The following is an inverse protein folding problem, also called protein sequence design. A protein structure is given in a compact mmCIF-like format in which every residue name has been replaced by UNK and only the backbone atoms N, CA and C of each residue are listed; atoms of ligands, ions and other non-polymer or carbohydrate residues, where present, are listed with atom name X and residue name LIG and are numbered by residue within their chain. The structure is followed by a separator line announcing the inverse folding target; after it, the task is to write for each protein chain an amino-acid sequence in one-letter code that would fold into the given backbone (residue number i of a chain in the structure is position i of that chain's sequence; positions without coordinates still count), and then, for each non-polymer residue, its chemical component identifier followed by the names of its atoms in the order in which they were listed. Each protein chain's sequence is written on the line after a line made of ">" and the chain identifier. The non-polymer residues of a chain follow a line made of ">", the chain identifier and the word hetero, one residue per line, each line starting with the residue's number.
data_IF_009934480284
#
_entry.id   IF_009934480284
#
_cell.length_a   1.000
_cell.length_b   1.000
_cell.length_c   1.000
_cell.angle_alpha   90.00
_cell.angle_beta   90.00
_cell.angle_gamma   90.00
#
_symmetry.space_group_name_H-M   'P 1'
#
loop_
_entity.id
_entity.type
_entity.pdbx_description
1 polymer ?
#
# COMPACT_ATOMS: atom_id res chain seq x y z
N UNK A 1 10.92 8.89 14.60
CA UNK A 1 10.70 10.18 14.70
C UNK A 1 9.65 10.14 13.28
N UNK A 2 10.31 10.65 12.33
CA UNK A 2 9.85 11.55 11.18
C UNK A 2 9.51 9.99 9.84
N UNK A 3 10.12 8.66 10.30
CA UNK A 3 9.60 7.66 9.70
C UNK A 3 8.41 7.02 10.03
N UNK A 4 7.83 7.53 10.62
CA UNK A 4 6.88 7.00 11.38
C UNK A 4 5.00 7.94 10.87
N UNK A 5 5.86 9.47 11.04
CA UNK A 5 5.02 10.67 10.62
C UNK A 5 4.97 10.32 8.87
N UNK A 6 5.69 9.71 8.18
CA UNK A 6 5.71 9.80 6.52
C UNK A 6 5.17 8.57 6.50
N UNK A 7 5.48 7.74 7.25
CA UNK A 7 4.45 6.19 6.88
C UNK A 7 3.05 6.74 7.03
N UNK A 8 2.50 7.68 8.23
CA UNK A 8 1.41 7.44 8.41
C UNK A 8 0.74 8.81 7.39
N UNK A 9 0.77 9.50 6.68
CA UNK A 9 1.12 10.36 5.99
C UNK A 9 1.00 9.72 4.33
N UNK A 10 1.66 8.79 3.94
CA UNK A 10 1.09 8.32 3.19
C UNK A 10 -0.09 7.35 3.37
N UNK A 11 0.14 6.85 4.19
CA UNK A 11 -2.03 5.89 4.43
C UNK A 11 -2.60 6.77 4.34
N UNK A 12 -2.68 8.24 5.23
CA UNK A 12 -3.97 9.04 5.14
C UNK A 12 -3.87 9.22 3.34
N UNK A 13 -2.89 9.41 2.64
CA UNK A 13 -3.15 9.54 0.94
C UNK A 13 -3.72 8.06 0.12
N UNK A 14 -2.74 7.38 0.70
CA UNK A 14 -3.70 6.48 0.12
C UNK A 14 -4.86 5.74 0.21
N UNK A 15 -5.56 5.97 1.39
CA UNK A 15 -6.75 6.03 2.04
C UNK A 15 -7.71 7.13 1.00
N UNK A 16 -7.37 8.33 0.71
CA UNK A 16 -8.23 9.13 0.39
C UNK A 16 -8.53 8.94 -1.26
N UNK A 17 -7.24 8.89 -1.80
CA UNK A 17 -7.15 8.59 -2.91
C UNK A 17 -7.62 7.27 -3.71
N UNK A 18 -7.84 6.04 -2.95
CA UNK A 18 -8.34 4.93 -2.80
C UNK A 18 -9.73 5.20 -3.02
N UNK A 19 -10.34 5.80 -2.22
CA UNK A 19 -12.04 6.49 -2.03
C UNK A 19 -11.88 6.54 -3.45
N UNK A 20 -11.72 8.01 -3.51
CA UNK A 20 -11.66 8.68 -4.98
C UNK A 20 -11.26 7.77 -6.15
N UNK A 21 -10.52 6.99 -6.38
CA UNK A 21 -10.45 6.31 -7.56
C UNK A 21 -11.61 4.96 -7.54
N UNK A 22 -12.06 4.77 -6.04
CA UNK A 22 -13.10 3.27 -6.02
C UNK A 22 -14.55 3.86 -6.68
N UNK A 23 -14.76 5.33 -5.80
CA UNK A 23 -15.99 6.35 -6.48
C UNK A 23 -15.77 6.80 -8.13
N UNK A 24 -15.20 5.75 -9.38
CA UNK A 24 -14.42 6.63 -10.25
C UNK A 24 -15.53 6.07 -11.56
N UNK A 25 -15.78 7.07 -12.20
CA UNK A 25 -16.44 6.72 -13.30
C UNK A 25 -17.78 6.47 -13.02
N UNK A 26 -19.06 6.56 -13.14
CA UNK A 26 -20.50 6.58 -12.76
C UNK A 26 -20.45 5.65 -13.84
N UNK A 27 -21.10 3.94 -13.84
CA UNK A 27 -20.76 2.77 -14.22
C UNK A 27 -19.55 1.66 -14.52
N UNK A 28 -18.40 2.15 -13.86
CA UNK A 28 -17.42 1.56 -14.13
C UNK A 28 -17.15 1.04 -12.90
N UNK A 29 -17.32 -0.01 -12.07
CA UNK A 29 -17.13 -0.29 -10.34
C UNK A 29 -15.63 -1.43 -10.56
N UNK A 30 -15.49 -1.70 -11.42
CA UNK A 30 -14.36 -2.49 -11.75
C UNK A 30 -13.22 -1.79 -12.17
N UNK A 31 -12.76 -0.29 -12.93
CA UNK A 31 -11.80 0.08 -13.27
C UNK A 31 -11.81 0.77 -11.91
N UNK A 32 -12.65 1.87 -10.99
CA UNK A 32 -12.17 1.99 -9.86
C UNK A 32 -11.66 1.21 -8.96
N UNK A 33 -12.04 -0.35 -8.62
CA UNK A 33 -11.33 -1.43 -7.90
C UNK A 33 -10.10 -1.93 -8.16
N UNK A 34 -9.73 -1.77 -9.71
CA UNK A 34 -8.83 -2.11 -9.79
C UNK A 34 -7.67 -0.66 -9.38
N UNK A 35 -7.82 0.75 -10.20
CA UNK A 35 -7.35 1.50 -9.80
C UNK A 35 -7.25 1.86 -7.94
N UNK A 36 -8.03 1.76 -7.25
CA UNK A 36 -7.78 1.40 -5.72
C UNK A 36 -6.87 0.78 -5.46
N UNK A 37 -6.88 -0.88 -5.83
CA UNK A 37 -6.11 -1.80 -5.11
C UNK A 37 -4.75 -1.29 -5.68
N UNK A 38 -4.32 -0.56 -7.30
CA UNK A 38 -2.89 -0.49 -7.73
C UNK A 38 -2.40 0.70 -6.57
N UNK A 39 -3.11 1.42 -6.57
CA UNK A 39 -2.66 2.65 -5.27
C UNK A 39 -2.49 2.21 -3.64
N UNK A 40 -3.47 1.13 -3.26
CA UNK A 40 -2.58 0.39 -2.26
C UNK A 40 -1.52 -0.42 -2.27
N UNK A 41 -1.62 -1.59 -2.76
CA UNK A 41 -0.52 -2.00 -3.49
C UNK A 41 1.15 -1.14 -3.80
N UNK A 42 1.40 0.00 -4.35
CA UNK A 42 1.94 0.67 -4.49
C UNK A 42 2.25 1.43 -3.08
N UNK A 43 1.46 2.00 -2.27
CA UNK A 43 1.44 2.75 -1.35
C UNK A 43 1.52 1.96 -0.26
N UNK A 44 1.59 0.86 -0.17
CA UNK A 44 2.02 0.19 0.82
C UNK A 44 3.90 -0.56 0.88
N UNK A 45 4.02 -0.90 -0.99
CA UNK A 45 5.45 -0.92 -1.32
C UNK A 45 6.02 -0.39 -1.07
N UNK A 46 6.10 1.18 -1.42
CA UNK A 46 6.57 1.94 -1.00
C UNK A 46 7.14 2.64 0.55
N UNK A 47 5.79 2.39 1.39
CA UNK A 47 5.77 3.01 2.54
C UNK A 47 6.91 1.66 3.44
N UNK A 48 6.49 0.60 2.89
CA UNK A 48 7.65 -0.92 3.71
C UNK A 48 8.99 -0.21 3.38
N UNK A 49 9.42 0.30 2.32
CA UNK A 49 10.95 0.68 1.07
C UNK A 49 11.13 1.76 2.47
N UNK A 50 10.45 2.62 2.96
CA UNK A 50 11.12 4.08 2.98
C UNK A 50 11.54 4.27 4.43
N UNK A 51 10.22 3.43 5.24
CA UNK A 51 10.20 3.81 6.58
C UNK A 51 10.57 2.61 7.28
N UNK A 52 10.50 1.16 6.92
CA UNK A 52 10.35 0.13 7.61
C UNK A 52 9.52 -0.22 8.66
N UNK A 53 9.27 -1.25 9.40
CA UNK A 53 8.01 -2.04 9.80
C UNK A 53 7.41 -0.73 10.92
N UNK A 54 7.82 0.02 11.15
CA UNK A 54 7.38 0.84 11.96
C UNK A 54 6.07 1.95 11.17
N UNK A 55 6.98 2.51 10.01
CA UNK A 55 6.18 3.08 9.55
C UNK A 55 5.03 2.91 8.39
N UNK A 56 5.44 1.08 8.33
CA UNK A 56 3.72 0.08 7.57
C UNK A 56 2.87 0.23 8.36
N UNK A 57 3.81 -0.19 9.61
CA UNK A 57 2.22 -0.20 10.93
C UNK A 57 1.18 1.35 11.14
N UNK A 58 2.31 2.10 11.12
CA UNK A 58 1.47 3.75 11.18
C UNK A 58 0.48 3.60 9.38
N UNK A 59 0.93 3.58 8.93
CA UNK A 59 0.52 3.19 7.27
C UNK A 59 -1.19 2.34 7.51
N UNK A 60 -0.86 1.16 7.80
CA UNK A 60 -1.86 0.19 8.20
C UNK A 60 -2.94 1.12 8.98
N UNK A 61 -2.43 1.65 10.25
CA UNK A 61 -3.15 2.03 11.02
C UNK A 61 -4.40 3.44 10.42
N UNK A 62 -3.28 4.51 9.69
CA UNK A 62 -3.77 5.81 8.73
C UNK A 62 -4.80 5.58 8.19
N UNK A 63 -4.63 4.05 7.41
CA UNK A 63 -5.66 3.56 6.28
C UNK A 63 -7.04 3.26 6.97
N UNK A 64 -6.90 2.28 7.66
CA UNK A 64 -8.23 1.69 8.43
C UNK A 64 -8.49 2.90 9.00
N UNK A 65 -8.04 3.93 10.08
CA UNK A 65 -9.12 4.96 10.43
C UNK A 65 -9.54 5.57 9.35
N UNK A 66 -9.11 6.32 8.16
CA UNK A 66 -8.64 7.47 7.27
C UNK A 66 -10.67 6.62 6.54
N UNK A 67 -9.82 5.42 6.30
CA UNK A 67 -11.45 4.68 5.46
C UNK A 67 -12.56 4.45 6.17
N UNK A 68 -12.24 4.04 7.70
CA UNK A 68 -13.67 3.65 8.80
C UNK A 68 -14.19 5.05 8.48
N UNK A 69 -13.62 6.15 9.31
CA UNK A 69 -14.23 7.31 9.02
C UNK A 69 -14.87 8.01 7.57
N UNK A 70 -14.45 8.01 6.53
CA UNK A 70 -15.24 8.04 5.73
C UNK A 70 -16.23 7.01 5.04
N UNK A 71 -16.22 5.99 5.51
CA UNK A 71 -17.49 5.00 5.15
C UNK A 71 -18.41 4.83 6.34
N UNK A 72 -18.03 5.50 7.70
CA UNK A 72 -19.34 5.72 9.02
C UNK A 72 -19.55 6.53 9.56
N UNK A 73 -18.00 7.38 9.21
CA UNK A 73 -18.40 8.98 10.30
C UNK A 73 -18.29 10.09 9.76
N UNK A 74 -18.35 10.54 8.40
CA UNK A 74 -18.82 11.21 7.13
C UNK A 74 -20.25 10.89 6.38
N UNK A 75 -21.15 11.60 7.83
CA UNK A 75 -22.30 11.98 7.67
C UNK A 75 -22.35 13.21 6.22
N UNK A 76 -22.22 13.04 5.35
CA UNK A 76 -22.58 13.67 4.20
C UNK A 76 -23.38 13.23 2.97
N UNK A 77 -24.37 13.40 3.03
CA UNK A 77 -25.33 13.52 1.63
C UNK A 77 -24.99 13.31 0.00
N UNK A 78 -23.96 13.75 0.16
CA UNK A 78 -23.19 13.32 -0.83
C UNK A 78 -21.90 12.31 -0.96
N UNK A 79 -23.26 11.12 -1.16
CA UNK A 79 -22.08 9.72 -1.14
C UNK A 79 -21.79 9.50 -2.15
N UNK A 80 -20.71 9.58 -2.76
CA UNK A 80 -19.79 8.95 -4.05
C UNK A 80 -19.27 7.65 -3.93
N UNK A 81 -20.50 6.97 -3.22
CA UNK A 81 -20.68 5.51 -3.48
C UNK A 81 -21.51 4.97 -4.19
N UNK A 82 -21.13 3.93 -5.56
CA UNK A 82 -21.56 3.17 -6.35
C UNK A 82 -22.33 1.99 -5.79
N UNK A 83 -23.94 2.02 -5.91
CA UNK A 83 -25.01 1.36 -5.79
C UNK A 83 -25.34 0.39 -5.55
N UNK A 84 -23.36 -0.74 -5.27
CA UNK A 84 -23.50 -2.04 -5.48
C UNK A 84 -22.89 -2.37 -4.33
N UNK A 85 -23.31 -3.09 -3.40
CA UNK A 85 -22.74 -3.34 -2.12
C UNK A 85 -22.22 -4.33 -2.28
N UNK A 86 -21.58 -5.30 -3.72
CA UNK A 86 -20.51 -6.51 -3.48
C UNK A 86 -18.76 -5.33 -4.12
N UNK A 87 -19.67 -4.09 -4.59
CA UNK A 87 -17.89 -3.64 -4.92
C UNK A 87 -17.36 -2.95 -3.81
N UNK A 88 -17.70 -2.89 -2.79
CA UNK A 88 -17.67 -1.92 -1.24
C UNK A 88 -16.75 -3.29 -0.64
N UNK A 89 -17.51 -4.59 -0.72
CA UNK A 89 -17.01 -5.79 0.24
C UNK A 89 -15.54 -6.10 -0.49
N UNK A 90 -15.83 -6.29 -2.21
CA UNK A 90 -14.50 -6.63 -2.85
C UNK A 90 -13.58 -5.73 -2.38
N UNK A 91 -13.92 -4.39 -2.77
CA UNK A 91 -12.86 -3.40 -2.45
C UNK A 91 -11.99 -3.22 -1.17
N UNK A 92 -12.76 -3.68 0.20
CA UNK A 92 -12.30 -3.92 1.51
C UNK A 92 -11.53 -5.08 1.43
N UNK A 93 -11.76 -6.57 1.10
CA UNK A 93 -10.97 -7.87 0.66
C UNK A 93 -9.80 -7.16 -0.32
N UNK A 94 -9.80 -6.81 -0.82
CA UNK A 94 -8.22 -6.06 -1.60
C UNK A 94 -7.45 -5.63 -1.30
N UNK A 95 -8.05 -4.44 -0.58
CA UNK A 95 -7.52 -3.42 0.24
C UNK A 95 -7.04 -4.25 1.77
N UNK A 96 -7.47 -4.92 2.40
CA UNK A 96 -6.80 -5.89 3.05
C UNK A 96 -5.48 -6.92 2.83
N UNK A 97 -5.70 -7.64 1.57
CA UNK A 97 -4.66 -8.31 1.00
C UNK A 97 -3.82 -7.40 0.16
N UNK A 98 -3.75 -6.52 -0.68
CA UNK A 98 -2.74 -5.35 -1.07
C UNK A 98 -2.23 -4.78 -0.35
N UNK A 99 -2.26 -4.70 1.02
CA UNK A 99 -1.45 -4.16 2.06
C UNK A 99 -0.24 -5.46 1.97
N UNK A 100 -0.59 -6.53 1.99
CA UNK A 100 -0.14 -7.16 3.17
C UNK A 100 1.11 -8.31 1.83
N UNK A 101 0.27 -8.42 0.57
CA UNK A 101 1.02 -8.99 -0.46
C UNK A 101 2.72 -8.63 -1.06
N UNK A 102 2.56 -7.30 -1.08
CA UNK A 102 4.44 -6.25 -1.47
C UNK A 102 5.25 -6.86 -0.15
N UNK A 103 4.52 -6.33 1.14
CA UNK A 103 5.49 -6.78 2.26
C UNK A 103 5.79 -8.18 2.07
N UNK A 104 4.85 -9.55 2.47
CA UNK A 104 5.55 -10.83 2.22
C UNK A 104 6.76 -10.34 0.98
N UNK A 105 6.03 -10.74 -0.27
CA UNK A 105 6.83 -10.13 -1.49
C UNK A 105 8.66 -10.08 -1.40
N UNK A 106 8.48 -8.75 -0.41
CA UNK A 106 9.82 -8.18 -0.54
C UNK A 106 10.92 -8.84 0.98
N UNK A 107 9.95 -9.94 2.09
CA UNK A 107 10.18 -10.48 3.18
C UNK A 107 10.83 -12.21 2.50
N UNK A 108 10.45 -12.43 1.84
CA UNK A 108 10.53 -13.49 0.64
C UNK A 108 11.57 -13.83 0.18
N UNK A 109 11.93 -12.78 -1.05
CA UNK A 109 12.23 -12.87 -1.83
C UNK A 109 14.12 -11.99 -1.44
N UNK A 110 14.40 -11.70 -0.32
CA UNK A 110 15.59 -11.27 0.23
C UNK A 110 16.13 -12.31 0.56
N UNK A 111 15.74 -13.60 0.58
CA UNK A 111 16.74 -14.95 0.81
C UNK A 111 17.26 -15.50 -0.47
N UNK A 112 16.79 -15.18 -1.98
CA UNK A 112 17.47 -15.77 -2.73
C UNK A 112 18.65 -15.37 -3.25
N UNK A 113 19.85 -14.16 -3.14
CA UNK A 113 20.58 -14.07 -3.49
C UNK A 113 21.86 -14.31 -2.59
N UNK A 114 22.36 -15.28 -3.11
CA UNK A 114 23.72 -15.46 -2.31
C UNK A 114 24.67 -14.34 -2.25
N UNK A 115 25.34 -13.82 -1.34
CA UNK A 115 26.18 -12.56 -1.00
C UNK A 115 27.11 -13.36 -2.60
N UNK A 116 27.36 -11.97 -3.70
CA UNK A 116 28.27 -12.07 -4.66
C UNK A 116 29.70 -12.49 -4.18
N UNK A 117 29.83 -13.40 -4.35
CA UNK A 117 31.34 -13.90 -3.91
C UNK A 117 32.40 -13.00 -4.46
N UNK A 118 33.23 -11.97 -3.26
CA UNK A 118 34.23 -11.21 -4.10
C UNK A 118 34.72 -12.03 -5.06
N UNK A 119 34.59 -11.05 -6.11
CA UNK A 119 35.39 -11.83 -7.63
C UNK A 119 37.23 -11.59 -7.63
N UNK A 120 37.48 -13.20 -7.79
CA UNK A 120 38.86 -13.04 -7.45
C UNK A 120 39.92 -12.25 -8.11
N UNK A 121 39.21 -11.48 -9.06
CA UNK A 121 40.20 -9.71 -9.80
C UNK A 121 40.34 -9.26 -9.12
N UNK A 122 39.99 -9.10 -7.34
CA UNK A 122 39.74 -8.20 -6.88
C UNK A 122 41.34 -8.22 -5.67
N UNK A 123 41.43 -9.77 -5.60
CA UNK A 123 42.40 -10.18 -4.76
C UNK A 123 44.11 -9.93 -5.80
N UNK A 124 44.05 -10.40 -6.63
CA UNK A 124 45.28 -11.00 -7.13
C UNK A 124 45.89 -8.93 -7.77
N UNK A 125 44.98 -8.13 -7.49
CA UNK A 125 45.71 -6.51 -7.86
C UNK A 125 45.91 -5.92 -7.06
N UNK A 126 45.48 -6.33 -6.04
CA UNK A 126 45.91 -6.17 -4.02
C UNK A 126 47.48 -6.79 -3.36
N UNK A 127 47.48 -7.95 -4.36
CA UNK A 127 48.48 -8.66 -4.30
C UNK A 127 49.96 -8.90 -5.09
N UNK A 128 50.08 -7.48 -6.20
CA UNK A 128 51.00 -7.08 -6.81
C UNK A 128 51.54 -5.50 -6.36
#
# INVERSE_FOLDING_TARGET
>A
MIRGITGAFIGFLAAVLSLVAYSGPLDQPIIGLGLATGLIISGSWLTSRLTGLVGWILFCATLVITTGWFLFGANSGDYLYTDHSWALDAWLILLAVGVIVPVIGERFGRHELPPAEPRAEIVEEQAK
#
